data_IF_733387129074
#
_entry.id   IF_733387129074
#
_cell.length_a   1.000
_cell.length_b   1.000
_cell.length_c   1.000
_cell.angle_alpha   90.00
_cell.angle_beta   90.00
_cell.angle_gamma   90.00
#
_symmetry.space_group_name_H-M   'P 1'
#
loop_
_entity.id
_entity.type
_entity.pdbx_description
1 polymer ?
#
# COMPACT_ATOMS: atom_id res chain seq x y z
N UNK A 1 7.90 -12.50 -23.08
CA UNK A 1 6.62 -11.17 -23.46
C UNK A 1 7.64 -9.61 -22.85
N UNK A 2 7.58 -9.70 -21.75
CA UNK A 2 8.20 -8.03 -21.56
C UNK A 2 9.23 -7.64 -22.12
N UNK A 3 10.19 -8.08 -22.10
CA UNK A 3 11.43 -7.90 -22.72
C UNK A 3 11.67 -8.03 -23.97
N UNK A 4 10.48 -8.42 -25.29
CA UNK A 4 9.79 -8.84 -26.31
C UNK A 4 9.26 -7.70 -26.32
N UNK A 5 8.43 -6.38 -25.33
CA UNK A 5 7.81 -5.52 -25.68
C UNK A 5 8.27 -4.12 -25.78
N UNK A 6 9.53 -4.33 -24.52
CA UNK A 6 10.22 -3.33 -23.90
C UNK A 6 11.07 -2.96 -25.49
N UNK A 7 11.76 -4.47 -26.39
CA UNK A 7 12.53 -4.14 -27.18
C UNK A 7 11.74 -3.55 -28.50
N UNK A 8 10.71 -4.21 -28.73
CA UNK A 8 10.27 -3.58 -29.53
C UNK A 8 9.36 -1.54 -29.81
N UNK A 9 9.20 -1.24 -28.14
CA UNK A 9 8.99 0.14 -27.99
C UNK A 9 10.14 0.64 -27.43
N UNK A 10 11.08 0.26 -27.02
CA UNK A 10 12.54 1.32 -26.94
C UNK A 10 13.49 0.93 -27.97
N UNK A 11 13.63 2.02 -28.67
CA UNK A 11 14.98 1.86 -29.48
C UNK A 11 16.20 1.87 -28.69
N UNK A 12 17.13 1.09 -28.83
CA UNK A 12 18.20 0.71 -28.28
C UNK A 12 18.45 0.40 -27.09
N UNK A 13 17.44 -0.40 -27.03
CA UNK A 13 16.77 -0.73 -25.12
C UNK A 13 18.68 -1.12 -24.75
N UNK A 14 18.95 -2.18 -25.38
CA UNK A 14 19.99 -3.27 -25.12
C UNK A 14 21.20 -2.11 -24.71
N UNK A 15 21.46 -1.09 -25.54
CA UNK A 15 22.38 -0.35 -25.25
C UNK A 15 22.36 0.78 -24.27
N UNK A 16 20.95 1.25 -23.55
CA UNK A 16 20.49 2.18 -23.13
C UNK A 16 20.94 1.61 -21.29
N UNK A 17 21.47 2.11 -20.87
CA UNK A 17 22.10 1.70 -19.36
C UNK A 17 22.89 1.07 -18.94
N UNK A 18 22.84 0.34 -17.66
CA UNK A 18 23.40 -0.82 -17.44
C UNK A 18 22.49 -1.98 -17.39
N UNK A 19 23.32 -3.17 -17.32
CA UNK A 19 22.97 -4.45 -16.97
C UNK A 19 21.88 -4.07 -15.87
N UNK A 20 22.30 -3.78 -15.13
CA UNK A 20 21.04 -3.86 -13.63
C UNK A 20 19.60 -3.13 -14.09
N UNK A 21 19.63 -2.13 -14.10
CA UNK A 21 19.19 -0.96 -14.77
C UNK A 21 18.24 -1.72 -15.90
N UNK A 22 18.59 -1.99 -16.57
CA UNK A 22 17.66 -2.93 -17.62
C UNK A 22 17.28 -4.40 -17.30
N UNK A 23 17.49 -5.38 -16.01
CA UNK A 23 17.04 -5.83 -15.46
C UNK A 23 15.83 -5.74 -14.41
N UNK A 24 16.19 -4.60 -14.04
CA UNK A 24 15.09 -3.81 -12.35
C UNK A 24 14.01 -3.47 -13.99
N UNK A 25 13.85 -2.75 -14.75
CA UNK A 25 13.04 -3.05 -15.94
C UNK A 25 12.11 -4.04 -16.10
N UNK A 26 12.82 -4.91 -16.37
CA UNK A 26 12.63 -6.46 -16.74
C UNK A 26 11.67 -6.83 -15.63
N UNK A 27 11.83 -6.99 -14.59
CA UNK A 27 11.91 -7.36 -13.03
C UNK A 27 9.97 -6.39 -13.17
N UNK A 28 9.87 -5.34 -13.29
CA UNK A 28 9.00 -4.01 -13.22
C UNK A 28 7.66 -4.46 -13.88
N UNK A 29 8.01 -4.60 -15.40
CA UNK A 29 7.11 -5.18 -16.31
C UNK A 29 6.70 -6.56 -15.66
N UNK A 30 7.69 -7.74 -15.54
CA UNK A 30 7.21 -8.89 -15.46
C UNK A 30 6.35 -8.58 -13.88
N UNK A 31 6.28 -8.04 -12.99
CA UNK A 31 5.49 -7.58 -12.01
C UNK A 31 4.21 -7.15 -12.36
N UNK A 32 3.88 -5.96 -13.01
CA UNK A 32 2.56 -5.64 -13.49
C UNK A 32 2.04 -6.13 -14.58
N UNK A 33 2.38 -7.55 -14.78
CA UNK A 33 1.80 -8.06 -15.79
C UNK A 33 1.23 -9.16 -14.67
N UNK A 34 2.20 -9.62 -13.98
CA UNK A 34 1.79 -10.70 -13.00
C UNK A 34 0.90 -10.46 -11.86
N UNK A 35 0.40 -8.97 -12.06
CA UNK A 35 -0.61 -8.07 -11.06
C UNK A 35 -1.60 -8.45 -11.81
N UNK A 36 -1.78 -8.67 -13.31
CA UNK A 36 -3.02 -8.54 -13.65
C UNK A 36 -2.74 -7.02 -15.08
N UNK A 37 -1.96 -6.25 -15.16
CA UNK A 37 -1.80 -5.00 -15.78
C UNK A 37 -1.89 -5.74 -17.88
N UNK A 38 -3.09 -5.49 -18.54
CA UNK A 38 -2.90 -5.45 -19.42
C UNK A 38 -1.26 -5.04 -19.98
N UNK A 39 -1.05 -5.98 -21.46
CA UNK A 39 0.00 -5.92 -21.88
C UNK A 39 0.47 -4.66 -22.73
N UNK A 40 -1.13 -4.06 -23.58
CA UNK A 40 -1.12 -3.16 -24.31
C UNK A 40 -0.54 -1.62 -23.14
N UNK A 41 -1.19 -1.45 -21.80
CA UNK A 41 -0.66 -0.89 -20.58
C UNK A 41 0.44 -0.26 -20.34
N UNK A 42 0.99 -1.38 -20.18
CA UNK A 42 2.24 -1.69 -19.77
C UNK A 42 2.91 -0.96 -20.73
N UNK A 43 2.79 -1.63 -22.00
CA UNK A 43 3.90 -0.51 -22.93
C UNK A 43 3.43 0.36 -23.62
N UNK A 44 1.93 1.06 -23.50
CA UNK A 44 1.37 2.15 -23.26
C UNK A 44 2.47 3.27 -22.07
N UNK A 45 2.48 2.91 -21.18
CA UNK A 45 3.60 3.14 -19.85
C UNK A 45 4.61 3.81 -20.16
N UNK A 46 5.64 2.01 -20.84
CA UNK A 46 6.71 2.37 -21.16
C UNK A 46 6.88 3.37 -22.57
N UNK A 47 5.86 3.37 -23.34
CA UNK A 47 6.32 4.67 -24.41
C UNK A 47 6.18 6.09 -23.99
N UNK A 48 5.43 6.32 -23.17
CA UNK A 48 5.56 7.66 -21.84
C UNK A 48 6.90 7.78 -21.89
N UNK A 49 7.64 7.37 -21.42
CA UNK A 49 8.93 7.04 -20.64
C UNK A 49 9.86 7.07 -21.96
N UNK A 50 10.10 6.93 -23.29
CA UNK A 50 10.87 6.43 -24.07
C UNK A 50 11.33 7.45 -24.55
N UNK A 51 11.71 8.83 -23.99
CA UNK A 51 12.33 10.00 -24.77
C UNK A 51 13.38 8.79 -25.09
N UNK A 52 14.12 10.00 -26.63
CA UNK A 52 15.92 9.49 -26.58
C UNK A 52 16.31 9.77 -25.37
N UNK A 53 16.26 10.74 -24.52
CA UNK A 53 17.02 11.72 -23.37
C UNK A 53 16.70 11.06 -21.86
N UNK A 54 15.65 9.86 -21.78
CA UNK A 54 15.15 9.12 -20.98
C UNK A 54 15.91 8.04 -20.70
N UNK A 55 16.61 8.34 -19.04
CA UNK A 55 17.16 7.27 -18.77
C UNK A 55 16.56 5.83 -18.17
N UNK A 56 16.91 4.96 -17.98
CA UNK A 56 15.99 3.74 -17.46
C UNK A 56 14.70 3.91 -16.42
N UNK A 57 15.10 4.48 -15.53
CA UNK A 57 14.62 4.45 -14.02
C UNK A 57 13.11 5.39 -14.62
N UNK A 58 13.41 6.22 -15.04
CA UNK A 58 12.39 7.16 -15.63
C UNK A 58 10.95 6.07 -16.56
N UNK A 59 11.56 5.20 -17.22
CA UNK A 59 10.98 4.11 -17.39
C UNK A 59 10.00 3.76 -16.50
N UNK A 60 10.93 2.77 -15.75
CA UNK A 60 10.84 2.17 -14.58
C UNK A 60 9.40 2.68 -13.50
N UNK A 61 9.45 3.98 -13.15
CA UNK A 61 8.75 4.23 -12.21
C UNK A 61 7.25 4.37 -12.68
N UNK A 62 6.97 4.51 -13.98
CA UNK A 62 5.67 4.90 -14.40
C UNK A 62 5.46 2.90 -14.51
N UNK A 63 6.18 2.16 -14.86
CA UNK A 63 5.77 0.75 -14.85
C UNK A 63 5.37 -0.18 -13.65
N UNK A 64 6.42 0.26 -12.79
CA UNK A 64 6.27 0.22 -11.35
C UNK A 64 4.58 0.73 -10.72
N UNK A 65 4.49 2.01 -10.90
CA UNK A 65 3.61 2.54 -9.96
C UNK A 65 2.12 1.62 -10.97
N UNK A 66 2.28 1.46 -12.35
CA UNK A 66 1.06 0.82 -12.51
C UNK A 66 0.33 -0.69 -12.23
N UNK A 67 1.69 -1.38 -12.06
CA UNK A 67 1.52 -2.65 -11.26
C UNK A 67 1.10 -2.65 -9.79
N UNK A 68 1.92 -1.76 -8.72
CA UNK A 68 1.35 -1.58 -7.31
C UNK A 68 -0.29 -0.68 -7.32
N UNK A 69 -0.64 0.05 -8.66
CA UNK A 69 -2.01 0.36 -8.31
C UNK A 69 -2.90 -1.07 -8.38
N UNK A 70 -2.54 -2.18 -9.61
CA UNK A 70 -3.20 -3.21 -10.30
C UNK A 70 -3.52 -3.92 -9.07
N UNK A 71 -1.79 -4.34 -8.32
CA UNK A 71 -2.08 -5.35 -7.59
C UNK A 71 -2.38 -4.65 -6.02
N UNK A 72 -2.81 -3.56 -5.84
CA UNK A 72 -3.86 -2.81 -4.86
C UNK A 72 -5.37 -2.88 -5.13
N UNK A 73 -5.84 -3.17 -6.03
CA UNK A 73 -7.27 -3.27 -6.39
C UNK A 73 -7.73 -2.52 -7.58
N UNK A 74 -6.94 -1.46 -7.86
CA UNK A 74 -7.48 -0.62 -9.05
C UNK A 74 -7.33 -0.77 -10.21
N UNK A 75 -8.47 -0.58 -11.02
CA UNK A 75 -8.49 -1.10 -12.40
C UNK A 75 -7.81 -0.63 -13.21
N UNK A 76 -7.00 -1.81 -14.17
CA UNK A 76 -5.61 -1.37 -15.29
C UNK A 76 -6.39 -0.08 -15.99
N UNK A 77 -7.26 0.14 -16.20
CA UNK A 77 -7.68 1.51 -16.52
C UNK A 77 -7.35 3.01 -15.97
N UNK A 78 -7.63 2.56 -14.75
CA UNK A 78 -7.32 4.03 -13.85
C UNK A 78 -6.27 4.20 -13.58
N UNK A 79 -5.74 3.06 -13.40
CA UNK A 79 -3.86 2.47 -12.66
C UNK A 79 -3.20 3.61 -13.81
N UNK A 80 -3.38 3.15 -15.01
CA UNK A 80 -2.79 4.24 -16.26
C UNK A 80 -3.10 4.92 -16.60
N UNK A 81 -4.39 5.77 -16.32
CA UNK A 81 -4.90 6.97 -16.54
C UNK A 81 -4.16 7.88 -15.12
N UNK A 82 -3.83 7.38 -13.98
CA UNK A 82 -2.94 8.15 -12.95
C UNK A 82 -1.72 7.52 -13.39
N UNK A 83 -0.90 7.29 -13.54
CA UNK A 83 0.52 7.20 -14.41
C UNK A 83 0.66 8.43 -15.57
N UNK A 84 -0.25 8.35 -16.76
CA UNK A 84 -0.72 9.13 -17.95
C UNK A 84 -1.19 10.53 -16.73
N UNK A 85 -1.95 10.82 -16.31
CA UNK A 85 -1.34 12.04 -15.58
C UNK A 85 -0.70 12.69 -15.18
N UNK A 86 0.09 11.84 -14.16
CA UNK A 86 1.30 12.55 -13.35
C UNK A 86 2.35 12.99 -14.35
N UNK A 87 2.31 11.76 -15.56
CA UNK A 87 3.22 12.33 -16.72
C UNK A 87 3.26 13.27 -17.40
N UNK A 88 1.98 13.55 -17.51
CA UNK A 88 1.59 14.78 -18.34
C UNK A 88 1.57 16.16 -17.40
N UNK A 89 1.67 16.18 -16.30
CA UNK A 89 2.33 17.03 -15.05
C UNK A 89 2.78 17.26 -15.13
N UNK A 90 4.30 16.77 -15.71
CA UNK A 90 5.70 16.89 -15.29
C UNK A 90 6.23 15.75 -14.37
N UNK A 91 5.71 14.93 -13.49
CA UNK A 91 6.27 13.82 -12.61
C UNK A 91 6.57 13.00 -13.22
N UNK A 92 7.93 12.20 -12.72
CA UNK A 92 8.84 11.73 -13.49
C UNK A 92 9.42 10.36 -12.36
N UNK A 93 10.46 9.33 -12.97
CA UNK A 93 10.31 7.91 -12.71
C UNK A 93 10.23 7.67 -11.05
N UNK A 94 11.29 8.43 -10.01
CA UNK A 94 11.00 8.15 -8.82
C UNK A 94 9.11 8.93 -8.18
N UNK A 95 8.94 9.96 -8.81
CA UNK A 95 8.01 10.05 -8.18
C UNK A 95 6.44 9.56 -8.49
N UNK A 96 6.08 9.61 -9.41
CA UNK A 96 5.34 8.34 -10.26
C UNK A 96 5.28 6.52 -9.83
N UNK A 97 6.30 6.83 -9.62
CA UNK A 97 6.53 4.96 -8.79
C UNK A 97 6.53 5.57 -6.98
N UNK A 98 6.59 6.49 -6.87
CA UNK A 98 5.68 7.02 -5.17
C UNK A 98 4.39 7.14 -5.31
N UNK A 99 4.10 7.41 -5.88
CA UNK A 99 2.52 7.84 -5.87
C UNK A 99 1.66 6.36 -6.27
N UNK A 100 2.29 5.70 -7.13
CA UNK A 100 1.69 4.35 -7.50
C UNK A 100 2.22 3.18 -6.30
N UNK A 101 2.56 3.46 -5.77
CA UNK A 101 2.94 2.38 -4.95
C UNK A 101 2.38 3.07 -3.63
N UNK A 102 2.03 4.10 -2.93
CA UNK A 102 1.58 4.83 -2.05
C UNK A 102 -0.19 4.58 -2.32
N UNK A 103 -0.54 5.34 -3.02
CA UNK A 103 -1.96 4.68 -3.48
C UNK A 103 -2.40 3.60 -3.64
N UNK A 104 -1.47 2.37 -4.39
CA UNK A 104 -1.87 1.52 -4.20
C UNK A 104 -1.81 0.64 -2.85
N UNK A 105 -1.25 0.80 -1.95
CA UNK A 105 -1.60 0.57 -0.88
C UNK A 105 -1.96 1.30 0.17
N UNK A 106 -2.51 2.22 -0.03
CA UNK A 106 -3.76 2.78 0.65
C UNK A 106 -5.31 2.06 0.34
N UNK A 107 -4.94 1.42 -1.17
CA UNK A 107 -6.37 1.15 -1.68
C UNK A 107 -6.64 -0.38 -1.46
N UNK A 108 -5.36 -0.95 -1.17
CA UNK A 108 -5.36 -2.09 -0.97
C UNK A 108 -5.57 -2.51 0.51
N UNK A 109 -5.22 -1.62 1.80
CA UNK A 109 -5.51 -1.88 2.92
C UNK A 109 -6.89 -1.47 3.32
N UNK A 110 -7.68 -0.86 2.34
CA UNK A 110 -8.73 -0.55 2.75
C UNK A 110 -9.73 0.20 3.62
N UNK A 111 -8.50 0.94 4.39
CA UNK A 111 -8.30 2.04 5.48
C UNK A 111 -8.38 2.93 5.07
N UNK A 112 -9.76 4.07 5.10
CA UNK A 112 -10.02 5.37 5.15
C UNK A 112 -10.75 5.55 3.75
N UNK A 113 -10.83 6.46 3.42
CA UNK A 113 -12.01 6.86 1.95
C UNK A 113 -12.56 5.68 1.02
N UNK A 114 -13.23 5.47 0.28
CA UNK A 114 -13.38 4.34 -0.31
C UNK A 114 -12.53 4.49 -1.51
N UNK A 115 -11.77 3.18 -2.45
CA UNK A 115 -10.32 2.82 -3.71
C UNK A 115 -11.32 3.97 -4.29
N UNK A 116 -12.12 4.24 -4.97
CA UNK A 116 -12.62 5.28 -5.83
C UNK A 116 -12.29 6.28 -5.56
N UNK A 117 -13.01 7.30 -4.55
CA UNK A 117 -12.98 8.39 -3.96
C UNK A 117 -11.22 8.67 -3.78
N UNK A 118 -10.48 8.10 -3.15
CA UNK A 118 -8.88 7.87 -3.22
C UNK A 118 -7.89 8.25 -4.52
N UNK A 119 -8.74 7.80 -5.51
CA UNK A 119 -8.03 8.10 -6.97
C UNK A 119 -8.60 8.72 -7.37
N UNK A 120 -9.63 9.15 -7.76
CA UNK A 120 -10.29 10.26 -7.85
C UNK A 120 -9.66 11.55 -7.33
N UNK A 121 -9.80 11.64 -6.28
CA UNK A 121 -9.03 12.64 -5.21
C UNK A 121 -7.40 13.23 -5.78
N UNK A 122 -6.47 11.92 -6.28
CA UNK A 122 -5.21 11.80 -6.47
C UNK A 122 -4.79 12.41 -7.97
N UNK A 123 -6.04 11.97 -9.10
CA UNK A 123 -6.23 12.30 -10.18
C UNK A 123 -6.38 13.67 -9.65
N UNK A 124 -7.55 14.38 -9.45
CA UNK A 124 -7.63 16.06 -9.04
C UNK A 124 -6.71 16.68 -8.93
N UNK A 125 -5.64 16.25 -7.32
CA UNK A 125 -4.13 16.84 -7.19
C UNK A 125 -3.54 16.87 -8.54
N UNK A 126 -3.12 15.62 -9.13
CA UNK A 126 -2.50 15.65 -10.39
C UNK A 126 -2.50 16.77 -11.40
N UNK A 127 -4.63 16.85 -11.77
CA UNK A 127 -4.69 17.51 -12.65
C UNK A 127 -4.61 19.21 -12.58
N UNK A 128 -4.65 19.50 -11.01
CA UNK A 128 -4.41 20.72 -10.89
C UNK A 128 -3.32 21.46 -10.66
N UNK A 129 -1.95 20.07 -10.99
CA UNK A 129 -0.74 20.64 -11.21
C UNK A 129 0.01 21.06 -9.66
N UNK A 130 -0.73 20.22 -8.79
CA UNK A 130 0.07 20.09 -7.31
C UNK A 130 1.29 19.26 -7.21
N UNK A 131 2.37 20.29 -6.23
CA UNK A 131 3.44 19.64 -5.99
C UNK A 131 3.55 18.07 -5.33
N UNK A 132 4.45 17.46 -6.10
CA UNK A 132 4.71 15.87 -5.49
C UNK A 132 4.41 15.78 -3.77
N UNK A 133 4.87 16.90 -2.82
CA UNK A 133 4.76 16.86 -1.61
C UNK A 133 3.29 17.54 -1.29
N UNK A 134 2.61 17.71 -1.79
CA UNK A 134 1.42 17.70 -1.43
C UNK A 134 0.10 16.61 -1.67
N UNK A 135 0.60 15.94 -2.67
CA UNK A 135 -0.03 14.59 -3.01
C UNK A 135 0.55 13.40 -1.90
N UNK A 136 1.72 13.83 -1.81
CA UNK A 136 2.69 12.89 -0.79
C UNK A 136 2.39 12.80 0.83
N UNK A 137 1.56 14.57 0.59
CA UNK A 137 1.54 14.27 2.67
C UNK A 137 -0.53 14.23 2.54
N UNK A 138 -1.08 13.80 1.74
CA UNK A 138 -2.59 13.31 1.34
C UNK A 138 -2.36 11.64 1.32
N UNK A 139 -1.79 10.96 0.87
CA UNK A 139 -0.97 9.81 0.62
C UNK A 139 -0.93 9.47 1.86
N UNK A 140 0.28 10.30 2.85
CA UNK A 140 0.67 9.40 3.84
C UNK A 140 -0.47 9.92 4.62
N UNK A 141 -1.38 10.79 4.87
CA UNK A 141 -2.42 10.90 5.59
C UNK A 141 -3.58 10.14 5.53
N UNK A 142 -3.82 8.90 4.83
CA UNK A 142 -4.76 7.95 4.59
C UNK A 142 -4.02 6.61 4.98
N UNK A 143 -2.58 6.46 4.92
CA UNK A 143 -2.39 5.73 4.92
C UNK A 143 -1.77 5.60 6.63
N UNK A 144 -1.71 6.48 7.39
CA UNK A 144 -1.71 6.85 8.65
C UNK A 144 -3.29 6.44 9.46
N UNK A 145 -4.03 7.36 8.87
CA UNK A 145 -5.51 7.07 9.44
C UNK A 145 -6.21 6.18 9.75
N UNK A 146 -5.57 5.05 9.33
CA UNK A 146 -5.58 3.50 8.95
C UNK A 146 -5.54 3.05 10.69
N UNK A 147 -4.38 3.76 11.05
CA UNK A 147 -3.68 2.87 12.14
C UNK A 147 -4.14 3.19 13.35
N UNK A 148 -4.79 4.79 13.58
CA UNK A 148 -4.91 5.76 14.55
C UNK A 148 -6.42 4.78 15.24
N UNK A 149 -7.25 4.18 14.47
CA UNK A 149 -8.85 3.89 14.35
C UNK A 149 -8.71 2.24 14.75
N UNK A 150 -7.83 1.90 15.99
CA UNK A 150 -8.40 0.61 16.59
C UNK A 150 -9.55 1.60 17.81
N UNK A 151 -10.72 1.31 17.93
CA UNK A 151 -11.00 1.70 19.43
C UNK A 151 -10.78 1.14 20.75
N UNK A 152 -9.92 1.66 21.21
CA UNK A 152 -9.48 1.12 22.91
C UNK A 152 -7.52 1.39 23.07
N UNK A 153 -6.81 1.60 22.22
CA UNK A 153 -5.43 1.73 22.39
C UNK A 153 -4.89 2.96 22.40
N UNK A 154 -5.77 4.08 23.18
CA UNK A 154 -5.34 5.26 23.52
C UNK A 154 -4.33 5.16 25.04
N UNK A 155 -3.49 5.19 24.84
CA UNK A 155 -3.01 5.53 26.43
C UNK A 155 -3.76 6.33 27.19
N UNK A 156 -4.43 7.09 26.85
CA UNK A 156 -5.79 7.83 27.63
C UNK A 156 -7.08 7.16 28.02
N UNK A 157 -7.33 5.98 26.99
CA UNK A 157 -8.64 5.10 27.40
C UNK A 157 -8.54 3.49 28.10
N UNK A 158 -7.01 3.47 28.90
CA UNK A 158 -7.05 2.84 30.10
C UNK A 158 -7.32 3.12 31.43
N UNK A 159 -7.98 1.99 31.74
CA UNK A 159 -8.91 2.43 32.70
C UNK A 159 -8.09 2.59 33.92
N UNK A 160 -6.69 1.59 33.97
CA UNK A 160 -5.50 1.75 35.04
C UNK A 160 -5.47 3.25 35.14
N UNK A 161 -5.21 4.19 34.33
CA UNK A 161 -4.55 5.23 34.39
C UNK A 161 -5.66 6.17 35.12
N UNK A 162 -6.92 5.99 35.66
CA UNK A 162 -7.73 6.68 35.82
C UNK A 162 -7.86 6.62 37.52
N UNK A 163 -7.50 5.52 38.55
CA UNK A 163 -7.16 5.39 39.47
C UNK A 163 -5.60 6.10 40.34
N UNK A 164 -6.40 7.55 40.64
CA UNK A 164 -5.60 7.94 41.21
C UNK A 164 -5.21 7.32 42.68
N UNK A 165 -4.13 7.70 43.33
CA UNK A 165 -3.87 7.44 45.02
C UNK A 165 -4.69 7.75 45.70
N UNK A 166 -5.29 6.57 45.92
CA UNK A 166 -6.80 7.16 46.71
C UNK A 166 -6.89 5.64 47.98
N UNK A 167 -6.30 6.49 48.93
CA UNK A 167 -6.32 5.63 50.60
C UNK A 167 -6.95 4.32 50.63
N UNK A 168 -5.62 3.59 51.75
CA UNK A 168 -6.44 2.50 52.50
C UNK A 168 -7.58 3.60 53.48
N UNK A 169 -8.86 2.32 53.88
CA UNK A 169 -8.80 1.98 55.02
C UNK A 169 -9.79 0.25 55.01
N UNK A 170 -8.85 0.08 55.99
CA UNK A 170 -10.09 -1.11 57.10
C UNK A 170 -11.37 -1.39 57.34
N UNK A 171 -11.25 -2.63 57.73
CA UNK A 171 -12.14 -3.67 58.28
C UNK A 171 -13.51 -3.96 58.06
N UNK A 172 -13.71 -5.54 58.09
CA UNK A 172 -15.03 -6.26 58.92
C UNK A 172 -15.78 -6.88 57.64
N UNK A 173 -16.21 -8.13 58.05
CA UNK A 173 -17.49 -8.74 57.55
C UNK A 173 -17.22 -9.94 57.66
N UNK A 174 -17.52 -11.39 58.22
CA UNK A 174 -17.68 -13.02 58.16
C UNK A 174 -18.85 -13.16 57.62
N UNK A 175 -18.55 -15.04 57.40
CA UNK A 175 -20.29 -15.68 57.15
C UNK A 175 -20.20 -15.66 55.90
N UNK A 176 -20.64 -16.90 54.62
CA UNK A 176 -20.84 -18.27 55.71
C UNK A 176 -20.25 -18.94 54.16
N UNK A 177 -19.74 -20.63 54.45
CA UNK A 177 -19.91 -21.76 54.07
C UNK A 177 -20.30 -22.13 52.32
N UNK A 178 -19.34 -23.18 52.16
CA UNK A 178 -20.24 -24.59 51.24
C UNK A 178 -20.31 -24.77 49.71
N UNK A 179 -19.52 -25.42 49.67
CA UNK A 179 -19.57 -25.55 47.46
C UNK A 179 -18.43 -26.50 47.26
N UNK A 180 -18.36 -27.76 47.80
CA UNK A 180 -18.14 -29.25 47.61
C UNK A 180 -18.15 -29.65 46.09
N UNK A 181 -16.84 -30.57 45.40
CA UNK A 181 -17.06 -31.78 44.90
C UNK A 181 -16.62 -31.19 43.07
N UNK A 182 -15.76 -31.93 42.99
CA UNK A 182 -14.81 -33.23 43.50
C UNK A 182 -13.86 -33.40 42.26
N UNK A 183 -12.57 -33.76 42.51
CA UNK A 183 -11.56 -34.48 42.00
C UNK A 183 -11.60 -35.95 41.96
N UNK A 184 -11.38 -36.17 40.49
CA UNK A 184 -11.50 -37.54 40.14
C UNK A 184 -10.02 -38.27 41.43
N UNK A 185 -10.29 -39.69 41.27
CA UNK A 185 -9.06 -40.82 41.92
C UNK A 185 -9.63 -42.09 41.39
N UNK A 186 -8.90 -42.50 40.26
CA UNK A 186 -8.74 -43.55 39.81
C UNK A 186 -9.14 -45.34 40.38
N UNK A 187 -9.12 -46.01 40.14
CA UNK A 187 -9.38 -47.48 40.78
C UNK A 187 -10.04 -48.56 39.76
N UNK A 188 -9.16 -48.94 38.88
CA UNK A 188 -9.46 -50.00 37.87
C UNK A 188 -9.33 -51.46 38.76
N UNK A 189 -9.60 -52.35 38.66
CA UNK A 189 -11.04 -53.34 37.69
C UNK A 189 -11.14 -54.68 38.46
N UNK A 190 -12.22 -55.37 37.54
CA UNK A 190 -12.08 -56.62 38.00
C UNK A 190 -13.48 -57.21 37.38
N UNK A 191 -13.11 -57.61 36.47
CA UNK A 191 -14.38 -59.60 35.27
C UNK A 191 -15.28 -58.72 34.53
#
# INVERSE_FOLDING_TARGET
>A
MFAELVGERVPDFRERGTREERFHLISEGAYALGAGAPAAHVGRVVELGASPESRLPELEGGVLALGCLVSGGVSADRSLEVVETAHHHGMRGPDIARIGRDLGFAVGQSQGPPAHAMVDEVLRLLQEGERMSHIAGYLQTICQGGQDRAPGTSPMDDPAMMRGPGGSPEHGGRHDSEGHGGRGGDGHPHY
#
